data_IF_356633928226
#
_entry.id   IF_356633928226
#
_cell.length_a   1.000
_cell.length_b   1.000
_cell.length_c   1.000
_cell.angle_alpha   90.00
_cell.angle_beta   90.00
_cell.angle_gamma   90.00
#
_symmetry.space_group_name_H-M   'P 1'
#
loop_
_entity.id
_entity.type
_entity.pdbx_description
1 polymer ?
#
# COMPACT_ATOMS: atom_id res chain seq x y z
N UNK A 1 -9.16 -10.72 -18.55
CA UNK A 1 -7.69 -10.83 -18.37
C UNK A 1 -7.67 -10.56 -16.55
N UNK A 2 -7.47 -11.25 -15.54
CA UNK A 2 -7.17 -10.92 -14.61
C UNK A 2 -6.40 -9.90 -14.10
N UNK A 3 -7.47 -9.23 -13.28
CA UNK A 3 -6.58 -7.88 -12.40
C UNK A 3 -6.02 -7.94 -11.39
N UNK A 4 -4.19 -8.07 -10.53
CA UNK A 4 -3.73 -7.60 -9.40
C UNK A 4 -3.46 -6.38 -9.26
N UNK A 5 -4.36 -5.61 -8.26
CA UNK A 5 -3.13 -4.45 -7.22
C UNK A 5 -2.32 -5.09 -6.24
N UNK A 6 -0.99 -4.53 -6.55
CA UNK A 6 -0.26 -4.68 -5.51
C UNK A 6 0.14 -3.06 -5.00
N UNK A 7 -0.04 -2.95 -3.63
CA UNK A 7 -0.07 -2.07 -2.44
C UNK A 7 0.86 -1.94 -1.82
N UNK A 8 1.91 -1.38 -1.97
CA UNK A 8 3.28 -0.84 -1.26
C UNK A 8 3.79 0.10 -0.94
N UNK A 9 4.28 0.62 0.13
CA UNK A 9 4.55 1.80 0.39
C UNK A 9 6.12 2.60 -0.76
N UNK A 10 6.57 1.70 -1.06
CA UNK A 10 7.74 1.88 -1.91
C UNK A 10 7.46 1.24 -3.17
N UNK A 11 7.99 1.66 -4.67
CA UNK A 11 8.04 0.69 -5.86
C UNK A 11 9.36 1.01 -6.28
N UNK A 12 9.36 -0.33 -6.56
CA UNK A 12 10.92 -1.25 -6.91
C UNK A 12 12.70 -1.21 -6.04
N UNK A 13 12.05 -0.57 -4.53
CA UNK A 13 13.37 0.22 -4.12
C UNK A 13 12.86 -0.43 -2.80
N UNK A 14 13.74 -1.07 -2.71
CA UNK A 14 14.04 -2.19 -0.62
C UNK A 14 14.04 -3.28 -0.83
N UNK A 15 13.68 -4.16 0.34
CA UNK A 15 13.03 -5.83 -0.28
C UNK A 15 11.79 -5.47 -0.45
N UNK A 16 10.97 -4.73 0.46
CA UNK A 16 9.47 -4.84 -0.10
C UNK A 16 8.89 -4.29 -1.31
N UNK A 17 9.75 -3.59 -1.92
CA UNK A 17 9.40 -2.91 -3.06
C UNK A 17 9.59 -4.18 -4.10
N UNK A 18 11.06 -4.49 -4.01
CA UNK A 18 11.40 -5.17 -4.74
C UNK A 18 10.63 -6.90 -4.90
N UNK A 19 9.94 -7.26 -3.77
CA UNK A 19 9.33 -7.98 -4.00
C UNK A 19 7.97 -7.99 -4.16
N UNK A 20 7.16 -6.92 -4.43
CA UNK A 20 5.87 -6.55 -5.28
C UNK A 20 6.20 -6.67 -6.56
N UNK A 21 7.27 -6.05 -6.96
CA UNK A 21 7.51 -5.99 -8.70
C UNK A 21 7.86 -7.20 -8.85
N UNK A 22 8.46 -8.18 -8.16
CA UNK A 22 8.80 -9.70 -8.67
C UNK A 22 7.51 -10.58 -8.54
N UNK A 23 6.84 -10.21 -7.75
CA UNK A 23 5.36 -10.83 -7.83
C UNK A 23 4.57 -10.45 -9.03
N UNK A 24 4.57 -9.10 -9.11
CA UNK A 24 3.65 -8.27 -10.00
C UNK A 24 4.42 -8.54 -11.20
N UNK A 25 5.76 -9.21 -11.56
CA UNK A 25 6.00 -9.50 -12.52
C UNK A 25 6.08 -11.20 -13.14
N UNK A 26 6.06 -11.69 -12.28
CA UNK A 26 5.67 -13.36 -12.47
C UNK A 26 3.89 -13.12 -12.80
N UNK A 27 3.46 -12.68 -11.99
CA UNK A 27 1.63 -12.57 -12.29
C UNK A 27 1.42 -12.57 -13.70
N UNK A 28 2.19 -10.72 -14.33
CA UNK A 28 2.30 -10.47 -15.42
C UNK A 28 2.53 -11.42 -16.59
N UNK A 29 3.30 -12.21 -16.45
CA UNK A 29 4.04 -13.40 -17.41
C UNK A 29 2.83 -15.02 -16.91
N UNK A 30 1.79 -14.27 -16.51
CA UNK A 30 0.54 -15.67 -16.48
C UNK A 30 -0.31 -15.29 -16.69
N UNK A 31 -0.35 -13.97 -17.46
CA UNK A 31 -1.78 -13.34 -18.14
C UNK A 31 -2.11 -12.59 -17.23
N UNK A 32 -1.69 -11.44 -16.18
CA UNK A 32 -2.64 -11.06 -15.59
C UNK A 32 -2.52 -9.62 -15.55
N UNK A 33 -3.32 -8.54 -16.03
CA UNK A 33 -3.24 -7.05 -15.48
C UNK A 33 -2.80 -7.06 -14.25
N UNK A 34 -1.46 -6.60 -14.09
CA UNK A 34 -1.18 -6.03 -12.99
C UNK A 34 -0.77 -3.97 -12.90
N UNK A 35 -1.37 -4.05 -11.26
CA UNK A 35 -1.01 -2.69 -11.14
C UNK A 35 -0.39 -2.25 -9.50
N UNK A 36 0.85 -1.60 -9.45
CA UNK A 36 1.38 -1.21 -8.41
C UNK A 36 1.27 0.50 -8.04
N UNK A 37 0.16 0.30 -6.41
CA UNK A 37 -0.32 2.06 -6.16
C UNK A 37 0.61 1.77 -4.63
N UNK A 38 1.61 2.82 -4.83
CA UNK A 38 2.84 3.45 -4.29
C UNK A 38 3.00 4.52 -3.56
N UNK A 39 3.49 4.70 -2.69
CA UNK A 39 3.65 6.03 -1.68
C UNK A 39 5.12 6.72 -2.57
N UNK A 40 5.21 8.07 -2.08
CA UNK A 40 6.07 8.95 -3.08
C UNK A 40 7.37 9.08 -3.06
N UNK A 41 7.57 8.41 -1.72
CA UNK A 41 9.41 8.01 -1.28
C UNK A 41 9.91 6.92 -1.68
N UNK A 42 11.15 6.46 -2.23
CA UNK A 42 11.92 5.67 -2.73
C UNK A 42 11.19 5.00 -4.22
N UNK A 43 10.74 6.23 -4.23
CA UNK A 43 10.33 5.18 -6.23
C UNK A 43 11.77 5.07 -7.24
N UNK A 44 11.64 3.55 -7.16
CA UNK A 44 12.65 3.62 -8.78
C UNK A 44 11.67 2.88 -9.99
N UNK A 45 12.16 2.90 -10.79
CA UNK A 45 11.36 2.92 -12.16
C UNK A 45 11.18 1.35 -12.08
N UNK A 46 9.81 0.98 -12.19
CA UNK A 46 8.92 -0.14 -12.18
C UNK A 46 8.88 -0.48 -13.81
N UNK A 47 8.35 -1.94 -14.03
CA UNK A 47 7.85 -2.60 -15.44
C UNK A 47 6.46 -2.33 -15.05
N UNK A 48 6.09 -2.06 -13.93
CA UNK A 48 4.68 -2.91 -13.74
C UNK A 48 3.89 -1.14 -14.15
N UNK A 49 2.28 -0.98 -14.14
CA UNK A 49 1.48 -0.32 -14.51
C UNK A 49 1.13 0.60 -13.29
N UNK A 50 2.18 1.75 -12.80
CA UNK A 50 2.00 2.46 -11.57
C UNK A 50 1.49 3.81 -11.17
N UNK A 51 0.90 3.59 -10.02
CA UNK A 51 -0.13 4.68 -9.51
C UNK A 51 0.33 5.12 -8.36
N UNK A 52 1.04 6.44 -8.26
CA UNK A 52 1.17 7.03 -7.28
C UNK A 52 0.22 7.60 -5.97
N UNK A 53 -0.07 6.76 -4.63
CA UNK A 53 -1.24 7.37 -3.94
C UNK A 53 -1.12 8.62 -3.54
N UNK A 54 0.04 9.37 -2.56
CA UNK A 54 0.18 10.17 -2.36
C UNK A 54 1.67 11.11 -2.42
N UNK A 55 1.67 12.40 -2.32
CA UNK A 55 2.39 13.39 -2.71
C UNK A 55 3.68 13.11 -1.74
N UNK A 56 4.94 13.76 -2.11
CA UNK A 56 6.37 13.75 -0.38
C UNK A 56 5.77 14.93 0.21
N UNK A 57 4.79 16.08 -0.34
CA UNK A 57 4.08 17.01 0.52
C UNK A 57 2.96 16.28 1.44
N UNK A 58 2.61 15.69 1.27
CA UNK A 58 1.11 14.87 2.09
C UNK A 58 1.22 14.04 2.49
N UNK A 59 2.72 12.71 2.60
CA UNK A 59 3.19 12.65 3.49
C UNK A 59 4.10 12.76 4.63
N UNK A 60 4.44 14.31 4.41
CA UNK A 60 5.04 15.06 5.12
C UNK A 60 4.06 15.35 6.60
N UNK A 61 3.07 16.09 5.69
CA UNK A 61 2.04 16.39 6.54
C UNK A 61 1.32 15.20 7.13
N UNK A 62 1.24 14.03 6.76
CA UNK A 62 0.82 13.09 7.53
C UNK A 62 1.77 12.37 8.50
N UNK A 63 3.07 12.58 8.21
CA UNK A 63 3.97 11.88 9.57
C UNK A 63 3.88 12.92 10.54
N UNK A 64 3.81 14.31 10.46
CA UNK A 64 3.47 15.60 11.19
C UNK A 64 2.36 15.37 12.15
N UNK A 65 1.71 14.77 11.34
CA UNK A 65 0.27 14.69 11.69
C UNK A 65 -0.12 13.26 12.68
N UNK A 66 0.41 12.64 12.01
CA UNK A 66 0.95 11.00 13.54
C UNK A 66 1.77 11.41 14.68
N UNK A 67 2.15 12.32 14.32
CA UNK A 67 3.39 12.14 15.53
C UNK A 67 3.31 13.47 16.68
N UNK A 68 2.15 14.42 15.94
CA UNK A 68 1.37 14.92 17.32
C UNK A 68 0.07 14.91 17.69
N UNK A 69 -0.45 13.73 16.93
CA UNK A 69 -1.83 13.29 17.85
C UNK A 69 -1.88 12.14 17.46
N UNK A 70 -0.69 11.20 18.04
CA UNK A 70 -0.48 9.59 17.98
C UNK A 70 -1.83 9.09 16.67
N UNK A 71 -1.58 9.82 15.79
CA UNK A 71 -2.62 9.34 14.73
C UNK A 71 -2.31 8.65 13.06
N UNK A 72 -1.31 7.22 13.93
CA UNK A 72 -0.71 6.31 12.90
C UNK A 72 -1.12 5.40 11.75
N UNK A 73 -1.25 6.23 10.37
CA UNK A 73 -2.16 5.28 9.35
C UNK A 73 -3.27 6.32 9.10
N UNK A 74 -3.31 7.10 10.18
CA UNK A 74 -4.94 7.89 10.00
C UNK A 74 -4.83 9.03 9.33
N UNK A 75 -4.16 9.77 8.87
CA UNK A 75 -3.38 10.53 7.39
C UNK A 75 -3.60 10.43 6.11
N UNK A 76 -3.55 10.84 5.27
CA UNK A 76 -3.72 10.67 3.79
C UNK A 76 -5.20 10.57 3.10
N UNK A 77 -6.03 10.92 3.84
CA UNK A 77 -7.78 10.74 3.81
C UNK A 77 -8.08 10.80 2.29
N UNK A 78 -7.80 12.25 1.76
CA UNK A 78 -7.95 12.60 0.42
C UNK A 78 -7.16 11.59 -0.71
N UNK A 79 -6.12 11.35 -0.30
CA UNK A 79 -5.28 10.69 -1.27
C UNK A 79 -5.62 9.27 -1.62
N UNK A 80 -6.49 8.72 -0.41
CA UNK A 80 -6.95 7.15 -0.40
C UNK A 80 -8.33 7.16 -0.96
N UNK A 81 -9.20 8.36 -0.45
CA UNK A 81 -10.36 8.21 -1.37
C UNK A 81 -10.25 8.46 -3.02
N UNK A 82 -9.32 8.78 -3.63
CA UNK A 82 -8.92 9.12 -4.90
C UNK A 82 -8.13 7.51 -5.14
N UNK A 83 -7.59 6.82 -4.19
CA UNK A 83 -6.95 5.15 -4.69
C UNK A 83 -8.36 4.19 -4.52
N UNK A 84 -9.00 4.93 -3.63
CA UNK A 84 -10.69 4.16 -3.96
C UNK A 84 -11.06 4.07 -5.31
N UNK A 85 -11.19 5.62 -6.07
CA UNK A 85 -11.35 5.30 -7.19
C UNK A 85 -10.88 4.77 -8.18
N UNK A 86 -9.87 4.91 -8.06
CA UNK A 86 -8.68 3.96 -8.85
C UNK A 86 -9.10 2.64 -8.57
N UNK A 87 -9.09 2.13 -7.93
CA UNK A 87 -9.67 1.03 -7.36
C UNK A 87 -10.92 0.53 -8.25
N UNK A 88 -11.84 1.06 -7.36
CA UNK A 88 -13.65 1.08 -8.88
C UNK A 88 -13.24 1.05 -10.16
N UNK A 89 -12.22 1.71 -10.74
CA UNK A 89 -12.09 2.15 -12.25
C UNK A 89 -11.54 0.82 -12.44
N UNK A 90 -10.09 0.06 -12.27
CA UNK A 90 -9.68 -1.07 -12.60
C UNK A 90 -10.41 -2.35 -12.51
N UNK A 91 -11.41 -2.42 -11.11
CA UNK A 91 -12.33 -3.52 -10.31
C UNK A 91 -11.21 -4.73 -10.36
N UNK A 92 -10.18 -4.78 -9.67
CA UNK A 92 -9.11 -5.64 -9.64
C UNK A 92 -9.80 -7.12 -8.70
N UNK A 93 -9.07 -8.42 -9.43
CA UNK A 93 -9.67 -9.58 -8.74
C UNK A 93 -9.08 -9.46 -7.52
N UNK A 94 -7.89 -9.33 -7.49
CA UNK A 94 -7.19 -9.23 -6.37
C UNK A 94 -6.61 -7.97 -5.95
N UNK A 95 -6.41 -8.06 -4.63
CA UNK A 95 -5.77 -6.98 -3.95
C UNK A 95 -4.48 -7.72 -3.13
N UNK A 96 -3.48 -7.19 -3.19
CA UNK A 96 -2.09 -7.78 -2.73
C UNK A 96 -1.48 -6.44 -2.12
N UNK A 97 -1.57 -6.65 -0.40
CA UNK A 97 -0.90 -5.69 0.37
C UNK A 97 0.67 -6.10 0.83
N UNK A 98 1.05 -5.38 0.91
CA UNK A 98 2.81 -5.33 1.46
C UNK A 98 3.11 -4.07 2.89
N UNK A 99 2.78 -3.62 2.77
CA UNK A 99 3.19 -2.54 3.69
C UNK A 99 1.89 -1.17 3.98
N UNK A 100 1.43 -0.94 4.94
CA UNK A 100 0.31 0.04 5.34
C UNK A 100 0.89 1.05 5.89
N UNK A 101 1.74 1.22 6.83
CA UNK A 101 2.73 1.98 7.45
C UNK A 101 3.34 2.59 6.11
N UNK A 102 3.90 4.17 6.58
CA UNK A 102 4.71 4.87 5.94
C UNK A 102 4.34 6.04 5.33
N UNK A 103 2.75 6.79 5.75
CA UNK A 103 2.29 7.73 6.09
C UNK A 103 2.10 8.17 4.58
N UNK A 104 1.75 6.98 3.82
CA UNK A 104 1.10 7.36 2.09
C UNK A 104 -0.37 7.22 2.12
N UNK A 105 -0.93 6.55 2.86
CA UNK A 105 -2.65 5.76 3.01
C UNK A 105 -3.37 6.26 4.25
N UNK A 106 -4.79 6.02 4.05
CA UNK A 106 -5.68 5.58 5.37
C UNK A 106 -5.74 4.62 5.09
N UNK A 107 -5.61 3.78 6.48
CA UNK A 107 -6.34 2.33 6.28
C UNK A 107 -7.66 2.01 7.07
N UNK A 108 -7.81 2.84 7.30
CA UNK A 108 -9.74 3.37 7.85
C UNK A 108 -10.61 3.26 6.47
N UNK A 109 -9.98 4.55 5.78
CA UNK A 109 -10.83 4.38 4.13
C UNK A 109 -10.70 3.78 3.58
N UNK A 110 -9.40 3.19 3.23
CA UNK A 110 -9.33 1.66 2.11
C UNK A 110 -10.30 0.77 3.02
N UNK A 111 -9.87 -0.02 4.21
CA UNK A 111 -10.23 -1.05 4.35
C UNK A 111 -11.80 -0.71 4.77
N UNK A 112 -12.67 0.38 5.22
CA UNK A 112 -13.50 0.67 5.31
C UNK A 112 -14.71 0.89 3.69
N UNK A 113 -13.78 0.82 2.46
CA UNK A 113 -14.26 -0.07 1.24
C UNK A 113 -14.34 -1.34 0.96
N UNK A 114 -12.82 -1.75 1.45
CA UNK A 114 -12.74 -3.00 0.70
C UNK A 114 -13.99 -3.92 1.73
N UNK A 115 -14.24 -3.87 2.81
CA UNK A 115 -15.34 -4.41 3.91
C UNK A 115 -16.50 -3.81 2.72
N UNK A 116 -16.98 -3.20 2.10
CA UNK A 116 -18.01 -3.64 0.81
C UNK A 116 -18.02 -3.98 -0.34
N UNK A 117 -16.71 -4.88 -0.35
CA UNK A 117 -16.73 -5.51 -1.81
C UNK A 117 -16.24 -6.89 -1.67
N UNK A 118 -16.40 -7.68 -2.37
CA UNK A 118 -15.90 -8.90 -2.58
C UNK A 118 -14.16 -9.32 -3.27
N UNK A 119 -14.07 -8.07 -3.45
CA UNK A 119 -12.50 -7.86 -3.59
C UNK A 119 -11.79 -9.23 -3.05
N UNK A 120 -11.28 -10.36 -3.57
CA UNK A 120 -10.24 -11.32 -2.57
C UNK A 120 -8.77 -10.16 -2.02
N UNK A 121 -8.46 -10.58 -1.08
CA UNK A 121 -7.26 -9.50 -0.25
C UNK A 121 -6.46 -10.32 0.08
N UNK A 122 -4.88 -10.42 -0.31
CA UNK A 122 -3.95 -10.99 0.34
C UNK A 122 -3.02 -10.36 0.89
N UNK A 123 -2.83 -10.23 2.18
CA UNK A 123 -1.74 -9.21 2.73
C UNK A 123 -0.47 -10.17 3.28
N UNK A 124 0.69 -9.61 3.02
CA UNK A 124 2.26 -10.27 3.20
C UNK A 124 2.10 -9.31 4.48
N UNK A 125 2.67 -9.94 5.55
CA UNK A 125 3.18 -8.93 6.85
C UNK A 125 4.70 -9.04 6.75
N UNK A 126 5.88 -8.11 6.51
CA UNK A 126 6.88 -7.71 6.52
C UNK A 126 7.39 -7.36 8.06
N UNK A 127 6.28 -6.59 8.77
CA UNK A 127 7.18 -6.34 10.25
C UNK A 127 5.84 -6.54 11.19
N UNK A 128 6.12 -6.10 12.66
CA UNK A 128 5.00 -6.09 13.59
C UNK A 128 3.70 -4.83 13.48
N UNK A 129 4.26 -4.31 12.69
CA UNK A 129 3.59 -2.48 12.05
C UNK A 129 1.69 -3.49 12.56
N UNK A 130 1.59 -4.23 11.73
CA UNK A 130 -0.38 -4.36 11.88
C UNK A 130 -0.81 -4.67 13.15
N UNK A 131 -0.49 -5.47 13.86
CA UNK A 131 -0.77 -5.77 15.00
C UNK A 131 -0.09 -5.37 16.38
N UNK A 132 1.31 -4.25 16.22
CA UNK A 132 1.84 -3.41 17.48
C UNK A 132 0.97 -2.10 16.98
N UNK A 133 0.54 -1.27 15.64
CA UNK A 133 0.00 -0.28 15.87
C UNK A 133 0.58 0.93 15.48
N UNK A 134 2.16 0.48 15.74
CA UNK A 134 3.54 1.41 16.51
C UNK A 134 4.44 1.14 15.77
N UNK A 135 5.11 0.11 16.39
CA UNK A 135 6.58 -0.80 16.19
C UNK A 135 6.58 -1.41 15.08
N UNK A 136 7.66 -1.06 13.76
CA UNK A 136 7.88 -2.47 13.11
C UNK A 136 8.53 -3.56 13.33
N UNK A 137 9.47 -4.15 14.74
CA UNK A 137 9.69 -4.86 15.47
C UNK A 137 9.52 -4.92 16.39
N UNK A 138 9.52 -6.36 16.71
CA UNK A 138 8.93 -6.88 18.33
C UNK A 138 10.35 -7.15 18.89
N UNK A 139 10.88 -6.50 20.29
CA UNK A 139 11.60 -6.83 21.01
C UNK A 139 11.07 -7.50 22.17
N UNK A 140 11.02 -8.67 22.40
CA UNK A 140 10.92 -9.66 23.81
C UNK A 140 11.64 -9.00 24.43
N UNK A 141 11.62 -8.74 25.82
CA UNK A 141 12.56 -7.85 26.97
C UNK A 141 12.65 -9.61 27.43
N UNK A 142 13.67 -9.82 27.02
CA UNK A 142 14.57 -11.24 28.23
C UNK A 142 14.26 -10.84 29.80
#
# INVERSE_FOLDING_TARGET
MPTLLEINITSNHGSTGKIAEAVGLLMRQRGWDVYLAHGARYVNPSSLQSYQIQNKCGEYLHAMKSFLLDADGLGSKGATKKLVEFIRHIKPDIIHIHNLHGYYLNYEVLFGYLNTTDIQIVMTLHDCWTFTGHCTHFVTAG
#
